data_IF_229704662013
#
_entry.id   IF_229704662013
#
_cell.length_a   1.000
_cell.length_b   1.000
_cell.length_c   1.000
_cell.angle_alpha   90.00
_cell.angle_beta   90.00
_cell.angle_gamma   90.00
#
_symmetry.space_group_name_H-M   'P 1'
#
loop_
_entity.id
_entity.type
_entity.pdbx_description
1 polymer ?
#
# COMPACT_ATOMS: atom_id res chain seq x y z
N UNK A 1 -19.56 -8.91 -12.92
CA UNK A 1 -17.95 -8.36 -13.82
C UNK A 1 -17.41 -8.23 -12.87
N UNK A 2 -16.11 -8.74 -12.88
CA UNK A 2 -15.65 -8.50 -11.31
C UNK A 2 -15.14 -7.05 -11.64
N UNK A 3 -15.05 -6.39 -10.20
CA UNK A 3 -14.88 -4.97 -10.37
C UNK A 3 -13.50 -5.13 -9.44
N UNK A 4 -12.50 -4.58 -10.81
CA UNK A 4 -10.93 -4.45 -10.26
C UNK A 4 -10.55 -3.35 -9.36
N UNK A 5 -10.10 -3.58 -8.40
CA UNK A 5 -9.56 -2.47 -7.24
C UNK A 5 -8.56 -1.72 -8.16
N UNK A 6 -8.75 -0.83 -8.27
CA UNK A 6 -8.17 0.22 -9.33
C UNK A 6 -7.87 1.14 -8.28
N UNK A 7 -6.43 1.18 -7.84
CA UNK A 7 -5.83 2.66 -7.27
C UNK A 7 -6.15 3.53 -8.85
N UNK A 8 -7.41 4.04 -9.02
CA UNK A 8 -7.56 5.73 -9.67
C UNK A 8 -6.68 6.37 -9.24
N UNK A 9 -5.94 7.07 -9.21
CA UNK A 9 -5.18 8.04 -8.73
C UNK A 9 -6.22 9.11 -8.66
N UNK A 10 -6.01 10.04 -7.43
CA UNK A 10 -7.30 11.00 -6.77
C UNK A 10 -7.69 10.77 -5.10
N UNK A 11 -8.18 9.76 -5.10
CA UNK A 11 -8.05 9.75 -3.42
C UNK A 11 -6.91 9.40 -2.79
N UNK A 12 -6.98 10.59 -1.80
CA UNK A 12 -6.16 10.50 -0.83
C UNK A 12 -6.43 9.14 0.46
N UNK A 13 -4.65 8.82 0.46
CA UNK A 13 -4.49 8.12 1.62
C UNK A 13 -4.93 8.81 2.93
N UNK A 14 -6.50 9.11 3.04
CA UNK A 14 -7.00 9.59 4.34
C UNK A 14 -6.30 8.15 5.02
N UNK A 15 -5.13 8.41 5.85
CA UNK A 15 -5.00 7.55 7.09
C UNK A 15 -6.17 8.24 8.30
N UNK A 16 -6.78 7.63 7.75
CA UNK A 16 -7.92 7.34 9.07
C UNK A 16 -7.19 6.72 10.14
N UNK A 17 -6.51 7.26 11.03
CA UNK A 17 -6.48 6.39 12.58
C UNK A 17 -7.98 5.65 12.84
N UNK A 18 -8.57 5.22 12.03
CA UNK A 18 -9.88 4.25 13.10
C UNK A 18 -8.88 3.29 13.37
N UNK A 19 -9.71 3.19 14.59
CA UNK A 19 -9.36 2.30 15.88
C UNK A 19 -9.31 1.38 15.36
N UNK A 20 -7.98 0.34 15.03
CA UNK A 20 -7.76 -0.74 14.30
C UNK A 20 -9.22 -1.58 13.67
N UNK A 21 -9.96 -1.25 13.19
CA UNK A 21 -10.91 -1.69 12.43
C UNK A 21 -9.86 -2.62 10.89
N UNK A 22 -10.22 -3.84 10.88
CA UNK A 22 -9.96 -4.56 9.52
C UNK A 22 -11.77 -4.44 8.89
N UNK A 23 -11.96 -4.21 7.90
CA UNK A 23 -13.53 -4.60 7.25
C UNK A 23 -13.51 -5.65 7.35
N UNK A 24 -14.61 -6.34 7.46
CA UNK A 24 -15.18 -7.26 8.35
C UNK A 24 -15.83 -7.97 6.77
N UNK A 25 -14.63 -7.95 5.79
CA UNK A 25 -14.79 -8.62 4.59
C UNK A 25 -13.55 -9.75 4.11
N UNK A 26 -14.18 -11.03 3.50
CA UNK A 26 -13.36 -11.84 3.57
C UNK A 26 -12.59 -11.85 2.45
N UNK A 27 -11.11 -11.60 2.06
CA UNK A 27 -10.63 -11.27 1.10
C UNK A 27 -9.28 -12.61 0.55
N UNK A 28 -9.35 -12.74 -0.40
CA UNK A 28 -8.38 -13.52 -1.28
C UNK A 28 -7.12 -13.18 -1.93
N UNK A 29 -5.79 -13.60 -1.79
CA UNK A 29 -5.28 -13.50 -2.04
C UNK A 29 -4.52 -14.88 -3.39
N UNK A 30 -4.42 -13.98 -4.39
CA UNK A 30 -4.54 -15.13 -5.94
C UNK A 30 -3.13 -15.08 -6.22
N UNK A 31 -2.75 -15.89 -7.48
CA UNK A 31 -1.94 -15.30 -8.61
C UNK A 31 -2.53 -14.90 -9.89
N UNK A 32 -1.75 -14.10 -10.33
CA UNK A 32 -2.75 -13.31 -11.53
C UNK A 32 -2.35 -14.04 -12.53
N UNK A 33 -3.09 -13.83 -13.48
CA UNK A 33 -3.21 -15.09 -15.00
C UNK A 33 -1.94 -13.76 -16.18
N UNK A 34 -1.93 -12.73 -15.74
CA UNK A 34 -1.19 -11.29 -16.54
C UNK A 34 -0.06 -11.01 -16.50
N UNK A 35 0.56 -11.72 -15.42
CA UNK A 35 2.27 -11.57 -15.12
C UNK A 35 2.71 -10.54 -13.93
N UNK A 36 1.24 -10.02 -13.84
CA UNK A 36 1.62 -9.08 -12.75
C UNK A 36 2.04 -9.55 -11.28
N UNK A 37 2.24 -10.65 -11.41
CA UNK A 37 2.37 -11.49 -9.85
C UNK A 37 1.17 -12.01 -8.85
N UNK A 38 1.42 -11.82 -7.65
CA UNK A 38 0.54 -11.86 -6.59
C UNK A 38 -1.04 -10.51 -6.62
N UNK A 39 -2.29 -10.95 -6.40
CA UNK A 39 -3.13 -9.78 -6.58
C UNK A 39 -4.23 -10.08 -5.25
N UNK A 40 -4.97 -9.30 -5.28
CA UNK A 40 -6.35 -9.41 -3.86
C UNK A 40 -7.39 -9.38 -4.70
N UNK A 41 -8.02 -10.19 -3.76
CA UNK A 41 -9.77 -9.84 -4.27
C UNK A 41 -10.61 -9.88 -2.98
N UNK A 42 -12.26 -9.56 -3.37
CA UNK A 42 -13.21 -9.88 -2.36
C UNK A 42 -13.61 -10.82 -2.51
N UNK A 43 -14.21 -12.05 -1.43
CA UNK A 43 -14.65 -13.27 -1.73
C UNK A 43 -16.54 -12.59 -2.03
N UNK A 44 -16.75 -11.35 -1.60
CA UNK A 44 -18.23 -11.14 -1.87
C UNK A 44 -18.18 -9.41 -2.43
N UNK A 45 -19.42 -9.31 -3.23
CA UNK A 45 -19.38 -8.13 -3.78
C UNK A 45 -19.32 -6.74 -2.86
N UNK A 46 -18.94 -6.15 -2.96
CA UNK A 46 -18.69 -4.98 -2.34
C UNK A 46 -19.44 -3.16 -2.64
N UNK A 47 -20.12 -3.05 -1.84
CA UNK A 47 -21.03 -1.09 -2.68
C UNK A 47 -19.78 -0.65 -2.55
N UNK A 48 -20.03 0.56 -3.89
CA UNK A 48 -18.95 1.28 -4.02
C UNK A 48 -19.02 2.17 -3.00
N UNK A 49 -17.78 2.78 -2.25
CA UNK A 49 -17.56 3.32 -1.37
C UNK A 49 -17.12 2.67 0.29
N UNK A 50 -17.20 1.38 0.11
CA UNK A 50 -17.10 0.79 1.11
C UNK A 50 -15.77 0.47 1.09
N UNK A 51 -15.47 0.38 2.35
CA UNK A 51 -14.10 0.49 3.27
C UNK A 51 -13.46 -1.12 3.06
N UNK A 52 -12.15 -1.29 2.94
CA UNK A 52 -12.07 -3.06 2.72
C UNK A 52 -10.62 -2.70 3.40
N UNK A 53 -9.75 -2.27 3.67
CA UNK A 53 -8.97 -2.20 4.53
C UNK A 53 -7.66 -0.94 4.53
N UNK A 54 -7.12 -1.51 5.60
CA UNK A 54 -6.01 -0.06 5.89
C UNK A 54 -4.34 -0.86 5.03
N UNK A 55 -3.63 0.07 4.74
CA UNK A 55 -2.11 -0.51 3.89
C UNK A 55 -1.28 -0.14 5.48
N UNK A 56 -1.32 -1.22 5.81
CA UNK A 56 -0.24 -1.45 6.64
C UNK A 56 1.63 -1.85 6.39
N UNK A 57 2.42 -1.16 6.70
CA UNK A 57 3.96 -1.14 6.44
C UNK A 57 4.88 -0.52 7.67
N UNK A 58 5.91 -0.34 7.75
CA UNK A 58 6.99 0.28 8.09
C UNK A 58 6.89 1.78 7.91
N UNK A 59 6.89 2.65 8.84
CA UNK A 59 7.49 4.13 8.59
C UNK A 59 8.90 4.39 7.96
N UNK A 60 9.41 4.46 6.74
CA UNK A 60 10.55 5.07 6.48
C UNK A 60 10.87 6.18 5.90
N UNK A 61 11.47 6.98 6.17
CA UNK A 61 11.83 8.22 5.08
C UNK A 61 12.48 7.59 3.42
N UNK A 62 12.64 8.86 2.47
CA UNK A 62 13.01 7.81 1.24
C UNK A 62 14.35 7.60 1.15
N UNK A 63 15.51 8.39 2.33
CA UNK A 63 16.52 8.12 2.40
C UNK A 63 16.74 6.68 3.19
N UNK A 64 15.61 6.13 3.85
CA UNK A 64 16.01 4.98 4.73
C UNK A 64 16.05 3.64 3.70
N UNK A 65 14.76 4.01 3.18
CA UNK A 65 14.14 3.42 1.78
C UNK A 65 15.21 2.99 0.94
N UNK A 66 15.99 4.45 0.48
CA UNK A 66 16.99 4.08 -0.65
C UNK A 66 17.77 3.26 -0.43
N UNK A 67 18.65 3.16 1.32
CA UNK A 67 19.27 2.44 2.10
C UNK A 67 19.59 1.02 1.75
N UNK A 68 18.10 0.79 2.42
CA UNK A 68 17.65 -0.67 2.23
C UNK A 68 17.43 -1.20 1.15
N UNK A 69 17.18 -0.79 -0.06
CA UNK A 69 16.93 -0.96 -1.75
C UNK A 69 18.44 -1.37 -1.65
N UNK A 70 19.65 -0.66 -1.73
CA UNK A 70 20.94 -1.07 -1.88
C UNK A 70 21.39 -2.11 -1.36
N UNK A 71 21.18 -2.36 0.02
CA UNK A 71 21.26 -3.41 0.44
C UNK A 71 20.51 -4.71 -0.10
N UNK A 72 19.61 -4.74 -0.25
CA UNK A 72 18.89 -5.85 -1.05
C UNK A 72 18.72 -5.83 -2.89
N UNK A 73 19.78 -4.94 -2.99
CA UNK A 73 20.93 -5.19 -4.68
C UNK A 73 21.12 -6.53 -4.75
N UNK A 74 20.27 -7.48 -5.71
CA UNK A 74 20.15 -8.86 -6.13
C UNK A 74 19.35 -9.56 -5.34
N UNK A 75 18.77 -9.26 -4.57
CA UNK A 75 17.23 -10.31 -3.91
C UNK A 75 16.06 -10.37 -4.80
N UNK A 76 15.48 -10.92 -5.63
CA UNK A 76 14.35 -11.17 -6.28
C UNK A 76 13.34 -10.46 -5.60
N UNK A 77 13.59 -9.47 -4.59
CA UNK A 77 12.37 -9.31 -3.58
C UNK A 77 11.67 -8.23 -4.44
N UNK A 78 10.28 -8.56 -4.20
CA UNK A 78 9.43 -7.31 -5.32
C UNK A 78 9.30 -6.90 -3.69
N UNK A 79 9.63 -5.34 -3.72
CA UNK A 79 9.27 -3.72 -2.77
C UNK A 79 8.06 -3.59 -2.41
N UNK A 80 7.39 -3.23 -2.01
CA UNK A 80 5.80 -2.76 -1.58
C UNK A 80 6.13 -1.37 -0.97
N UNK A 81 6.90 0.05 -1.35
CA UNK A 81 6.87 1.30 -0.95
C UNK A 81 5.48 2.44 -1.39
N UNK A 82 4.94 2.91 -0.69
CA UNK A 82 3.55 3.70 -0.88
C UNK A 82 3.77 5.27 -0.25
N UNK A 83 4.22 5.92 -1.07
CA UNK A 83 4.79 7.78 -0.45
C UNK A 83 3.47 7.91 0.40
N UNK A 84 3.72 8.21 1.62
CA UNK A 84 2.66 9.33 1.97
C UNK A 84 3.08 10.67 1.75
N UNK A 85 1.95 11.22 1.32
CA UNK A 85 1.89 13.24 0.83
C UNK A 85 1.36 13.57 2.07
N UNK A 86 2.48 13.70 2.86
CA UNK A 86 3.17 14.32 3.74
C UNK A 86 2.89 15.56 3.60
N UNK A 87 1.76 16.21 3.84
CA UNK A 87 1.29 17.41 4.13
C UNK A 87 0.72 17.54 5.72
N UNK A 88 1.01 16.55 6.09
CA UNK A 88 0.85 16.33 7.45
C UNK A 88 1.05 16.92 8.58
N UNK A 89 0.40 18.17 8.45
CA UNK A 89 0.90 19.22 9.65
C UNK A 89 1.95 19.83 10.09
N UNK A 90 3.01 19.97 8.92
CA UNK A 90 3.85 20.71 8.77
C UNK A 90 3.66 22.11 8.16
N UNK A 91 3.68 23.22 8.34
CA UNK A 91 3.80 24.36 7.49
C UNK A 91 5.11 24.29 6.84
N UNK A 92 6.29 23.42 6.86
CA UNK A 92 7.15 23.58 6.00
C UNK A 92 6.88 22.44 4.82
N UNK A 93 7.43 22.67 3.69
CA UNK A 93 7.67 22.08 2.44
C UNK A 93 8.72 20.94 3.00
N UNK A 94 8.40 19.50 3.28
CA UNK A 94 9.90 18.89 3.79
C UNK A 94 10.75 18.31 2.52
N UNK A 95 11.97 18.19 2.70
CA UNK A 95 13.01 17.87 1.52
C UNK A 95 12.45 16.43 1.04
N UNK A 96 12.32 16.49 -0.39
CA UNK A 96 12.61 14.77 -0.93
C UNK A 96 13.13 13.70 0.13
N UNK A 97 14.36 13.87 0.61
CA UNK A 97 15.18 13.22 1.51
C UNK A 97 14.51 12.43 2.92
N UNK A 98 13.29 13.44 3.29
CA UNK A 98 12.64 13.74 4.79
C UNK A 98 11.33 13.54 4.22
N UNK A 99 10.89 12.95 2.89
CA UNK A 99 9.66 13.01 2.83
C UNK A 99 9.43 11.02 3.04
N UNK A 100 8.30 10.84 3.79
CA UNK A 100 7.67 9.79 4.29
C UNK A 100 6.92 8.85 3.59
N UNK A 101 7.45 7.46 3.47
CA UNK A 101 6.66 6.15 3.02
C UNK A 101 6.33 5.39 3.87
N UNK A 102 4.99 4.71 3.52
CA UNK A 102 5.34 2.94 3.96
C UNK A 102 5.55 2.01 3.40
N UNK A 103 6.23 0.86 3.72
CA UNK A 103 6.60 0.13 3.26
C UNK A 103 6.57 -1.23 3.75
N UNK A 104 5.69 -2.15 3.32
CA UNK A 104 5.23 -3.42 3.66
C UNK A 104 5.85 -4.98 3.17
N UNK A 105 7.13 -4.22 2.80
CA UNK A 105 8.43 -5.12 1.90
C UNK A 105 8.33 -6.48 3.16
N UNK A 106 8.60 -6.06 4.52
CA UNK A 106 9.30 -7.01 5.17
C UNK A 106 8.03 -7.40 6.42
N UNK A 107 7.34 -6.13 6.49
CA UNK A 107 6.46 -6.14 7.77
C UNK A 107 5.33 -5.67 7.02
N UNK A 108 4.12 -5.97 6.93
CA UNK A 108 2.39 -5.93 6.78
C UNK A 108 1.18 -6.61 6.03
N UNK A 109 0.29 -6.08 6.25
CA UNK A 109 -0.78 -7.15 5.69
C UNK A 109 -1.25 -7.62 4.65
N UNK A 110 -2.18 -8.30 4.38
CA UNK A 110 -2.40 -8.55 2.84
C UNK A 110 -2.82 -7.23 2.11
N UNK A 111 -2.94 -6.22 2.23
CA UNK A 111 -3.01 -5.20 1.23
C UNK A 111 -1.98 -4.98 0.43
N UNK A 112 -1.01 -5.39 0.68
CA UNK A 112 0.67 -5.08 0.11
C UNK A 112 0.12 -5.88 -1.31
N UNK A 113 -0.94 -7.09 -1.30
CA UNK A 113 -1.35 -7.72 -2.80
C UNK A 113 -2.37 -6.94 -3.47
N UNK A 114 -2.35 -5.51 -3.38
CA UNK A 114 -3.02 -5.12 -4.53
C UNK A 114 -2.78 -4.17 -5.32
N UNK A 115 -2.80 -4.74 -6.38
CA UNK A 115 -2.06 -4.29 -7.64
C UNK A 115 -2.38 -2.95 -8.16
N UNK A 116 -1.56 -2.10 -9.04
CA UNK A 116 -1.72 -1.05 -9.66
C UNK A 116 -2.35 -1.21 -10.98
N UNK A 117 -3.16 -0.72 -11.30
CA UNK A 117 -4.43 -0.61 -12.55
C UNK A 117 -3.51 -0.43 -13.68
#
# INVERSE_FOLDING_TARGET
MPVFLTLEATFAFQIHFARGRLGDHEVWVFMTHRGKGWGLRTLQDLPKGSFVCEYVGEILTNTELYERNIQNRGSNKHTYPVTLDADWGSEKVLRDEEALCLDATFSGNVARFINHR
#
